data_IF_417818125724
#
_entry.id   IF_417818125724
#
_cell.length_a   1.000
_cell.length_b   1.000
_cell.length_c   1.000
_cell.angle_alpha   90.00
_cell.angle_beta   90.00
_cell.angle_gamma   90.00
#
_symmetry.space_group_name_H-M   'P 1'
#
loop_
_entity.id
_entity.type
_entity.pdbx_description
1 polymer ?
#
# COMPACT_ATOMS: atom_id res chain seq x y z
N UNK A 1 -29.04 -13.42 6.95
CA UNK A 1 -29.72 -13.13 5.40
C UNK A 1 -29.47 -11.84 5.43
N UNK A 2 -28.21 -10.94 4.57
CA UNK A 2 -28.92 -10.21 4.23
C UNK A 2 -29.35 -9.41 2.60
N UNK A 3 -30.49 -9.29 2.19
CA UNK A 3 -31.26 -9.20 1.09
C UNK A 3 -30.08 -8.36 0.00
N UNK A 4 -29.38 -8.52 -0.93
CA UNK A 4 -29.05 -7.98 -1.82
C UNK A 4 -29.85 -6.97 -2.53
N UNK A 5 -30.40 -6.40 -1.95
CA UNK A 5 -31.42 -5.44 -2.79
C UNK A 5 -30.28 -4.60 -3.88
N UNK A 6 -30.53 -5.29 -4.92
CA UNK A 6 -29.98 -4.78 -6.45
C UNK A 6 -30.87 -3.76 -7.10
N UNK A 7 -31.40 -2.64 -6.14
CA UNK A 7 -31.61 -1.81 -7.08
C UNK A 7 -31.59 -1.32 -8.41
N UNK A 8 -32.14 -1.50 -9.38
CA UNK A 8 -31.82 -1.49 -11.07
C UNK A 8 -31.61 0.04 -10.98
N UNK A 9 -30.55 0.40 -10.84
CA UNK A 9 -30.27 1.94 -11.26
C UNK A 9 -31.07 2.40 -12.60
N UNK A 10 -31.89 2.87 -12.38
CA UNK A 10 -32.52 3.89 -13.79
C UNK A 10 -31.81 4.69 -13.69
N UNK A 11 -31.44 4.98 -15.03
CA UNK A 11 -29.99 6.20 -14.81
C UNK A 11 -28.49 5.63 -15.18
N UNK A 12 -27.90 6.70 -15.82
CA UNK A 12 -26.22 6.55 -15.98
C UNK A 12 -25.74 7.05 -14.89
N UNK A 13 -25.77 6.05 -13.52
CA UNK A 13 -25.34 5.96 -12.73
C UNK A 13 -24.33 4.42 -12.55
N UNK A 14 -23.35 4.69 -11.65
CA UNK A 14 -22.37 3.65 -11.34
C UNK A 14 -22.31 3.92 -9.27
N UNK A 15 -21.85 2.74 -8.80
CA UNK A 15 -21.93 2.79 -7.52
C UNK A 15 -20.59 2.32 -7.28
N UNK A 16 -19.82 3.52 -6.49
CA UNK A 16 -18.84 3.16 -5.51
C UNK A 16 -18.87 2.30 -4.28
N UNK A 17 -17.85 1.89 -3.71
CA UNK A 17 -18.01 0.98 -2.58
C UNK A 17 -17.34 1.95 -1.36
N UNK A 18 -18.79 2.12 -0.42
CA UNK A 18 -18.25 2.94 0.34
C UNK A 18 -16.61 3.10 1.17
N UNK A 19 -16.15 1.91 1.21
CA UNK A 19 -15.31 1.14 1.76
C UNK A 19 -13.78 1.94 1.07
N UNK A 20 -14.00 2.52 -0.01
CA UNK A 20 -13.14 2.98 -0.14
C UNK A 20 -12.06 3.96 0.26
N UNK A 21 -13.57 5.13 0.88
CA UNK A 21 -12.66 6.28 2.05
C UNK A 21 -11.49 5.63 3.12
N UNK A 22 -11.76 4.32 3.31
CA UNK A 22 -11.17 3.81 4.10
C UNK A 22 -9.74 3.24 4.32
N UNK A 23 -9.34 3.64 2.74
CA UNK A 23 -7.98 2.64 1.87
C UNK A 23 -7.31 3.75 2.06
N UNK A 24 -6.64 5.06 2.87
CA UNK A 24 -5.59 5.67 3.08
C UNK A 24 -5.58 6.27 1.39
N UNK A 25 -6.22 6.84 0.49
CA UNK A 25 -6.49 7.04 -0.97
C UNK A 25 -6.27 8.55 -1.08
N UNK A 26 -5.50 9.06 -1.93
CA UNK A 26 -5.72 10.24 -2.54
C UNK A 26 -7.03 10.40 -2.91
N UNK A 27 -7.86 11.73 -3.30
CA UNK A 27 -8.84 12.07 -3.77
C UNK A 27 -9.08 11.71 -5.30
N UNK A 28 -7.77 12.06 -5.47
CA UNK A 28 -7.06 12.26 -7.15
C UNK A 28 -7.61 10.30 -7.44
N UNK A 29 -6.88 9.83 -6.89
CA UNK A 29 -6.87 8.36 -7.23
C UNK A 29 -8.85 7.84 -6.78
N UNK A 30 -9.35 8.45 -5.79
CA UNK A 30 -10.46 8.08 -5.84
C UNK A 30 -11.63 8.22 -7.20
N UNK A 31 -11.42 9.42 -7.74
CA UNK A 31 -11.83 9.75 -8.62
C UNK A 31 -11.40 9.11 -9.85
N UNK A 32 -10.22 8.61 -9.99
CA UNK A 32 -9.87 8.55 -11.00
C UNK A 32 -10.68 5.93 -10.90
N UNK A 33 -10.50 5.97 -9.93
CA UNK A 33 -11.21 4.73 -9.68
C UNK A 33 -12.57 4.71 -10.16
N UNK A 34 -13.50 5.74 -9.80
CA UNK A 34 -15.15 5.83 -9.88
C UNK A 34 -15.17 6.19 -11.47
N UNK A 35 -14.25 7.12 -12.43
CA UNK A 35 -14.22 7.07 -13.92
C UNK A 35 -13.90 5.65 -14.12
N UNK A 36 -12.83 4.81 -14.04
CA UNK A 36 -12.67 3.58 -14.55
C UNK A 36 -14.36 2.33 -14.20
N UNK A 37 -14.61 2.52 -12.95
CA UNK A 37 -15.95 1.66 -12.94
C UNK A 37 -17.49 2.36 -14.18
N UNK A 38 -16.99 3.82 -13.81
CA UNK A 38 -17.89 3.78 -15.24
C UNK A 38 -17.99 3.26 -16.12
N UNK A 39 -16.68 3.45 -16.90
CA UNK A 39 -16.45 2.77 -18.31
C UNK A 39 -16.19 1.35 -18.46
N UNK A 40 -16.11 0.68 -16.89
CA UNK A 40 -16.21 -1.39 -16.71
C UNK A 40 -16.81 -1.68 -17.67
N UNK A 41 -16.03 -2.68 -18.78
CA UNK A 41 -17.24 -3.82 -19.39
C UNK A 41 -17.74 -4.86 -18.46
N UNK A 42 -19.25 -4.24 -18.01
CA UNK A 42 -19.97 -5.63 -17.12
C UNK A 42 -20.77 -7.13 -18.07
N UNK A 43 -20.44 -6.72 -19.02
CA UNK A 43 -20.73 -8.19 -19.60
C UNK A 43 -19.77 -9.29 -19.87
N UNK A 44 -20.76 -10.70 -19.39
CA UNK A 44 -19.56 -11.82 -19.21
C UNK A 44 -18.94 -11.93 -20.51
N UNK A 45 -17.74 -12.69 -19.65
CA UNK A 45 -16.67 -12.92 -20.40
C UNK A 45 -15.43 -12.79 -20.27
N UNK A 46 -14.26 -12.79 -21.53
CA UNK A 46 -12.81 -12.83 -20.92
C UNK A 46 -12.49 -10.85 -20.88
N UNK A 47 -13.59 -10.20 -21.07
CA UNK A 47 -12.92 -9.12 -20.80
C UNK A 47 -14.06 -8.36 -19.62
N UNK A 48 -14.69 -9.12 -18.91
CA UNK A 48 -15.25 -8.34 -17.82
C UNK A 48 -14.58 -7.90 -16.99
N UNK A 49 -15.23 -6.57 -16.27
CA UNK A 49 -14.30 -6.09 -15.24
C UNK A 49 -12.98 -5.07 -15.99
N UNK A 50 -12.82 -5.08 -17.18
CA UNK A 50 -12.11 -4.37 -17.92
C UNK A 50 -12.34 -3.06 -18.31
N UNK A 51 -11.46 -2.03 -18.75
CA UNK A 51 -11.43 -1.03 -19.52
C UNK A 51 -10.35 -0.16 -20.24
N UNK A 52 -10.20 0.75 -20.98
CA UNK A 52 -9.40 0.91 -21.48
C UNK A 52 -9.10 2.69 -22.43
N UNK A 53 -8.95 3.67 -21.12
CA UNK A 53 -8.49 4.94 -21.49
C UNK A 53 -7.51 4.72 -21.91
N UNK A 54 -7.40 6.12 -22.33
CA UNK A 54 -5.87 6.82 -22.23
C UNK A 54 -5.83 7.34 -20.92
N UNK A 55 -4.51 7.85 -20.60
CA UNK A 55 -4.52 8.90 -19.90
C UNK A 55 -5.27 10.55 -19.72
N UNK A 56 -4.83 10.82 -20.76
CA UNK A 56 -5.88 12.11 -21.28
C UNK A 56 -7.27 12.15 -21.63
N UNK A 57 -7.56 10.77 -21.87
CA UNK A 57 -8.97 10.73 -21.44
C UNK A 57 -9.56 10.71 -19.96
N UNK A 58 -9.15 10.39 -19.56
CA UNK A 58 -9.03 10.20 -17.65
C UNK A 58 -8.60 11.97 -17.07
N UNK A 59 -7.82 12.47 -17.54
CA UNK A 59 -7.09 13.35 -16.96
C UNK A 59 -8.39 14.76 -17.70
N UNK A 60 -8.66 14.81 -18.95
CA UNK A 60 -9.79 15.50 -19.16
C UNK A 60 -11.07 15.13 -18.34
N UNK A 61 -11.88 14.26 -18.03
CA UNK A 61 -12.49 13.68 -17.00
C UNK A 61 -12.76 14.37 -16.18
N UNK A 62 -11.69 14.29 -15.37
CA UNK A 62 -11.40 14.85 -13.65
C UNK A 62 -10.80 15.57 -13.58
N UNK A 63 -10.26 16.65 -14.88
CA UNK A 63 -9.81 17.73 -14.50
C UNK A 63 -8.32 18.38 -14.16
N UNK A 64 -7.64 16.81 -14.72
CA UNK A 64 -5.92 16.70 -14.03
C UNK A 64 -5.18 16.54 -15.26
N UNK A 65 -3.88 16.80 -15.24
CA UNK A 65 -2.97 16.43 -16.00
C UNK A 65 -2.49 14.86 -16.16
N UNK A 66 -2.48 14.59 -17.48
CA UNK A 66 -2.16 12.87 -17.66
C UNK A 66 -0.77 12.52 -16.69
N UNK A 67 0.07 13.33 -16.06
CA UNK A 67 1.18 12.90 -15.35
C UNK A 67 0.26 12.86 -13.89
N UNK A 68 -0.82 13.48 -13.58
CA UNK A 68 -1.06 13.52 -11.92
C UNK A 68 -2.15 11.83 -12.37
N UNK A 69 -2.49 11.37 -13.34
CA UNK A 69 -3.05 10.77 -13.67
C UNK A 69 -2.10 9.28 -13.29
N UNK A 70 -1.14 9.21 -14.22
CA UNK A 70 -0.68 8.35 -14.07
C UNK A 70 0.05 7.91 -12.40
N UNK A 71 0.28 8.94 -11.56
CA UNK A 71 0.21 8.55 -10.12
C UNK A 71 -0.83 8.27 -9.23
N UNK A 72 -1.88 8.49 -9.96
CA UNK A 72 -3.83 7.79 -9.50
C UNK A 72 -3.66 6.71 -9.49
N UNK A 73 -3.09 6.41 -10.87
CA UNK A 73 -3.03 4.67 -11.58
C UNK A 73 -2.29 4.03 -10.41
N UNK A 74 -0.80 4.47 -10.45
CA UNK A 74 -0.33 3.51 -9.73
C UNK A 74 -0.50 3.59 -8.35
N UNK A 75 -1.23 4.27 -7.72
CA UNK A 75 -1.94 4.58 -6.32
C UNK A 75 -2.95 3.44 -6.11
N UNK A 76 -3.57 3.34 -7.30
CA UNK A 76 -4.81 2.40 -7.35
C UNK A 76 -3.89 0.57 -7.39
N UNK A 77 -3.10 0.48 -8.17
CA UNK A 77 -2.24 -0.48 -8.40
C UNK A 77 -1.91 -1.10 -7.13
N UNK A 78 -0.66 -0.11 -6.74
CA UNK A 78 -0.35 -0.33 -4.93
C UNK A 78 -1.86 -0.59 -4.01
N UNK A 79 -3.11 -0.21 -4.27
CA UNK A 79 -3.93 -0.21 -3.33
C UNK A 79 -4.70 -1.68 -3.48
N UNK A 80 -4.11 -2.26 -4.79
CA UNK A 80 -4.73 -3.51 -5.24
C UNK A 80 -6.11 -3.49 -5.84
N UNK A 81 -6.42 -2.03 -6.36
CA UNK A 81 -8.24 -2.19 -6.48
C UNK A 81 -8.12 -2.22 -7.96
N UNK A 82 -6.84 -2.18 -8.86
CA UNK A 82 -6.25 -2.45 -10.72
C UNK A 82 -5.67 -3.12 -10.53
N UNK A 83 -5.29 -3.56 -11.66
CA UNK A 83 -4.10 -4.19 -12.70
C UNK A 83 -4.24 -3.19 -13.81
N UNK A 84 -2.87 -3.80 -14.14
CA UNK A 84 -2.91 -2.78 -15.63
C UNK A 84 -1.98 -3.86 -15.98
N UNK A 85 -2.13 -4.00 -17.74
CA UNK A 85 -1.53 -4.31 -18.99
C UNK A 85 -1.13 -3.61 -20.00
N UNK A 86 0.15 -3.50 -20.62
CA UNK A 86 0.16 -2.68 -21.70
C UNK A 86 -0.43 -3.56 -22.60
N UNK A 87 -1.00 -2.63 -23.06
CA UNK A 87 -1.47 -3.32 -24.72
C UNK A 87 -0.33 -2.79 -26.12
N UNK A 88 -0.72 -3.53 -27.24
CA UNK A 88 -0.24 -3.35 -28.48
C UNK A 88 -0.95 -3.05 -29.86
N UNK A 89 -1.14 -1.89 -30.54
CA UNK A 89 -1.86 -2.07 -31.22
C UNK A 89 -1.08 -1.98 -32.65
N UNK A 90 -1.30 -2.85 -33.56
CA UNK A 90 -0.78 -3.40 -34.99
C UNK A 90 -1.33 -2.44 -36.01
N UNK A 91 -0.53 -1.42 -36.58
CA UNK A 91 -1.42 -0.76 -37.91
C UNK A 91 -1.19 -1.79 -38.86
N UNK A 92 -2.08 -1.02 -39.97
CA UNK A 92 -2.58 -2.11 -40.95
C UNK A 92 -1.03 -1.97 -42.00
N UNK A 93 0.10 -1.44 -41.49
CA UNK A 93 1.35 -1.61 -42.52
C UNK A 93 1.91 -2.58 -41.42
N UNK A 94 1.38 -3.65 -40.39
CA UNK A 94 2.63 -4.30 -39.64
C UNK A 94 3.19 -3.85 -38.57
N UNK A 95 3.61 -2.56 -38.71
CA UNK A 95 3.81 -1.88 -37.40
C UNK A 95 2.88 -2.09 -36.24
N UNK A 96 3.66 -2.16 -35.33
CA UNK A 96 3.72 -2.53 -33.58
C UNK A 96 3.80 -1.40 -32.92
N UNK A 97 2.35 -0.52 -32.59
CA UNK A 97 2.48 0.41 -31.45
C UNK A 97 1.94 0.29 -30.17
N UNK A 98 2.73 0.54 -29.17
CA UNK A 98 2.13 0.97 -27.85
C UNK A 98 0.60 1.39 -28.01
N UNK A 99 -0.29 0.65 -27.60
CA UNK A 99 -1.83 0.84 -27.02
C UNK A 99 -2.10 1.83 -25.57
N UNK A 100 -3.39 2.14 -25.81
CA UNK A 100 -3.57 2.52 -24.32
C UNK A 100 -3.30 1.73 -23.14
N UNK A 101 -3.41 1.43 -21.97
CA UNK A 101 -3.41 0.66 -20.84
C UNK A 101 -4.66 -0.44 -20.59
N UNK A 102 -4.59 -1.43 -20.25
CA UNK A 102 -5.95 -2.41 -20.40
C UNK A 102 -6.02 -2.39 -18.78
N UNK A 103 -6.62 -1.64 -18.29
CA UNK A 103 -7.44 -1.61 -16.83
C UNK A 103 -8.22 -3.03 -16.32
N UNK A 104 -7.90 -3.83 -15.54
CA UNK A 104 -8.50 -4.50 -15.08
C UNK A 104 -9.27 -4.54 -13.36
N UNK A 105 -10.23 -3.81 -12.90
CA UNK A 105 -10.83 -3.76 -11.66
C UNK A 105 -11.12 -5.22 -10.93
N UNK A 106 -10.35 -4.94 -9.62
CA UNK A 106 -10.30 -6.01 -8.77
C UNK A 106 -11.75 -5.89 -7.77
N UNK A 107 -12.45 -7.77 -7.52
CA UNK A 107 -12.81 -7.34 -6.13
C UNK A 107 -12.51 -5.94 -4.87
N UNK A 108 -12.84 -4.91 -4.59
CA UNK A 108 -12.43 -4.17 -3.32
C UNK A 108 -12.22 -5.12 -2.14
N UNK A 109 -12.40 -6.44 -2.16
CA UNK A 109 -12.22 -6.62 -1.06
C UNK A 109 -10.47 -7.26 -1.05
N UNK A 110 -10.00 -7.38 -1.61
CA UNK A 110 -8.72 -7.57 -2.58
C UNK A 110 -7.74 -6.51 -1.98
N UNK A 111 -8.61 -5.31 -2.11
CA UNK A 111 -7.54 -4.06 -0.96
C UNK A 111 -7.84 -3.65 -0.33
N UNK A 112 -9.09 -4.41 0.41
CA UNK A 112 -9.32 -4.22 2.55
C UNK A 112 -8.25 -5.24 2.81
N UNK A 113 -8.26 -6.15 2.29
CA UNK A 113 -7.29 -7.31 2.60
C UNK A 113 -5.45 -6.63 2.60
N UNK A 114 -5.78 -6.43 1.80
CA UNK A 114 -4.08 -5.73 1.02
C UNK A 114 -3.86 -4.64 2.41
N UNK A 115 -4.69 -3.75 2.52
CA UNK A 115 -4.84 -2.48 3.43
C UNK A 115 -4.65 -3.03 4.52
N UNK A 116 -5.27 -3.82 5.61
CA UNK A 116 -5.06 -4.72 6.85
C UNK A 116 -4.02 -5.30 7.22
N UNK A 117 -3.65 -6.36 6.06
CA UNK A 117 -2.19 -6.61 6.49
C UNK A 117 -1.08 -5.74 6.25
N UNK A 118 -1.04 -5.04 5.94
CA UNK A 118 -0.18 -3.57 6.07
C UNK A 118 -0.68 -3.00 7.28
N UNK A 119 -1.51 -2.47 7.62
CA UNK A 119 -1.85 -2.01 8.93
C UNK A 119 -1.48 -2.96 10.20
N UNK A 120 -1.46 -4.50 10.06
CA UNK A 120 -0.94 -5.44 11.21
C UNK A 120 0.70 -5.30 11.20
N UNK A 121 1.35 -5.05 9.68
CA UNK A 121 2.68 -5.15 9.64
C UNK A 121 3.12 -3.73 10.34
N UNK A 122 2.55 -2.76 10.32
CA UNK A 122 3.12 -1.39 10.75
C UNK A 122 2.57 -1.66 12.85
N UNK A 123 1.54 -2.36 13.17
CA UNK A 123 1.42 -2.17 13.87
C UNK A 123 3.03 -3.73 15.17
N UNK A 124 3.02 -4.59 14.70
CA UNK A 124 4.55 -5.78 14.82
C UNK A 124 5.42 -4.65 14.95
N UNK A 125 5.70 -4.22 13.84
CA UNK A 125 6.49 -3.16 13.63
C UNK A 125 7.21 -1.79 14.70
N UNK A 126 5.95 -1.50 15.11
CA UNK A 126 5.71 -0.78 16.29
C UNK A 126 6.02 -1.64 17.69
N UNK A 127 5.84 -2.81 17.58
CA UNK A 127 5.32 -3.88 19.12
C UNK A 127 7.42 -3.90 19.16
N UNK A 128 8.00 -4.51 18.22
CA UNK A 128 8.87 -4.81 18.01
C UNK A 128 9.73 -3.65 18.29
N UNK A 129 9.67 -2.35 17.97
CA UNK A 129 10.85 -1.51 18.12
C UNK A 129 10.48 -0.98 19.55
N UNK A 130 9.14 -0.83 20.03
CA UNK A 130 9.15 -0.90 21.80
C UNK A 130 9.60 -1.58 22.44
N UNK A 131 9.60 -3.04 22.44
CA UNK A 131 10.71 -4.43 23.25
C UNK A 131 12.06 -4.06 22.72
N UNK A 132 12.60 -3.94 21.70
CA UNK A 132 14.34 -3.14 21.09
C UNK A 132 14.06 -2.22 22.26
N UNK A 133 13.82 -1.53 22.66
CA UNK A 133 14.02 0.07 23.44
C UNK A 133 13.24 -0.14 25.15
N UNK A 134 13.38 -0.83 25.10
CA UNK A 134 12.44 -1.60 26.73
C UNK A 134 14.26 -2.73 27.19
N UNK A 135 14.58 -3.54 26.12
CA UNK A 135 14.96 -4.17 26.46
C UNK A 135 16.74 -3.23 26.45
N UNK A 136 17.14 -2.56 25.67
CA UNK A 136 18.13 -1.16 25.80
C UNK A 136 18.23 -0.81 27.12
N UNK A 137 17.13 -0.49 27.41
CA UNK A 137 17.23 0.43 28.52
C UNK A 137 17.32 -0.37 30.23
N UNK A 138 16.61 -1.65 30.09
CA UNK A 138 17.10 -2.70 31.01
C UNK A 138 18.12 -2.92 31.06
N UNK A 139 19.06 -3.72 30.21
CA UNK A 139 20.21 -3.85 30.06
C UNK A 139 21.17 -2.62 30.72
N UNK A 140 21.02 -1.25 30.11
CA UNK A 140 21.34 -0.14 30.36
C UNK A 140 21.48 -0.10 31.89
N UNK A 141 20.13 -0.99 32.63
CA UNK A 141 19.74 -0.36 34.61
C UNK A 141 20.56 -1.77 35.11
N UNK A 142 21.26 -3.18 34.42
CA UNK A 142 21.34 -3.94 34.63
C UNK A 142 23.30 -3.63 34.73
N UNK A 143 23.62 -2.76 33.96
CA UNK A 143 25.34 -2.22 33.77
C UNK A 143 25.43 -1.69 34.74
N UNK A 144 24.25 -0.19 35.09
CA UNK A 144 24.80 0.58 36.27
C UNK A 144 24.52 -0.23 37.79
N UNK A 145 23.93 -1.12 37.81
CA UNK A 145 23.57 -1.89 39.29
C UNK A 145 24.74 -2.76 39.94
N UNK A 146 26.23 -2.51 38.26
CA UNK A 146 27.16 -3.25 39.14
C UNK A 146 27.65 -2.69 39.68
N UNK A 147 27.98 -3.24 41.50
CA UNK A 147 27.98 -2.95 42.46
C UNK A 147 29.66 -2.34 42.77
N UNK A 148 29.93 -1.12 43.03
CA UNK A 148 31.18 -0.33 43.11
C UNK A 148 32.26 -1.22 43.91
N UNK A 149 31.83 -2.41 44.34
CA UNK A 149 32.31 -3.35 45.25
C UNK A 149 32.94 -4.48 44.17
N UNK A 150 32.50 -4.73 43.25
CA UNK A 150 33.38 -5.55 41.99
C UNK A 150 34.51 -4.74 41.69
N UNK A 151 34.31 -3.56 41.29
CA UNK A 151 35.11 -2.84 40.66
C UNK A 151 36.60 -2.23 42.07
N UNK A 152 36.37 -1.97 43.06
CA UNK A 152 37.46 -2.18 43.77
C UNK A 152 38.24 -3.23 44.18
N UNK A 153 37.18 -4.77 44.36
CA UNK A 153 38.07 -6.01 43.87
C UNK A 153 38.75 -6.69 43.01
N UNK A 154 38.54 -5.80 41.72
CA UNK A 154 39.31 -6.05 40.39
C UNK A 154 40.56 -4.91 40.69
N UNK A 155 40.75 -4.06 41.18
CA UNK A 155 41.74 -3.34 41.33
C UNK A 155 42.60 -3.56 42.28
N UNK A 156 42.16 -4.19 43.82
CA UNK A 156 42.97 -4.56 44.82
C UNK A 156 43.68 -5.91 44.60
N UNK A 157 43.91 -6.60 42.91
CA UNK A 157 44.23 -7.78 42.84
C UNK A 157 45.99 -7.30 42.11
N UNK A 158 45.48 -5.97 41.74
CA UNK A 158 46.85 -5.58 40.96
C UNK A 158 47.59 -4.55 41.30
N UNK A 159 48.08 -4.28 42.82
CA UNK A 159 49.49 -3.68 42.94
C UNK A 159 50.47 -5.16 43.42
N UNK A 160 51.73 -4.36 43.00
CA UNK A 160 52.68 -5.16 42.72
C UNK A 160 53.03 -4.91 43.99
N UNK A 161 53.37 -6.19 44.51
CA UNK A 161 53.92 -6.01 46.35
C UNK A 161 55.80 -5.35 45.92
N UNK A 162 56.13 -4.59 46.15
CA UNK A 162 57.49 -3.83 46.89
C UNK A 162 58.04 -4.77 47.63
N UNK A 163 59.08 -5.41 47.01
CA UNK A 163 59.96 -6.10 47.40
C UNK A 163 61.23 -5.58 48.45
N UNK A 164 61.42 -5.83 49.82
CA UNK A 164 62.65 -5.32 50.53
C UNK A 164 63.48 -5.21 50.31
N UNK A 165 64.36 -4.33 50.18
CA UNK A 165 65.90 -4.28 50.25
C UNK A 165 67.25 -5.19 50.98
#
# INVERSE_FOLDING_TARGET
>A
MLTNNATKSRGNCFTVPNVIYNLDLSMGAIAVYGFLLRLENRKPGKEQHTCRPSYATIGSAIKRSARSVSKYVQELVEAGLILTEPTSVTTKDGQKWNGNLRYIIKPIQCAVDLYNERQLAKLDAGVQKKRKVMYAVAKKRERKQIPHAEYIAAKSVHEPEELPV
#
